data_IF_754395751759
#
_entry.id   IF_754395751759
#
_cell.length_a   1.000
_cell.length_b   1.000
_cell.length_c   1.000
_cell.angle_alpha   90.00
_cell.angle_beta   90.00
_cell.angle_gamma   90.00
#
_symmetry.space_group_name_H-M   'P 1'
#
loop_
_entity.id
_entity.type
_entity.pdbx_description
1 polymer ?
#
# COMPACT_ATOMS: atom_id res chain seq x y z
N UNK A 1 -0.88 63.96 41.68
CA UNK A 1 1.19 64.24 42.08
C UNK A 1 1.92 63.37 41.08
N UNK A 2 2.89 64.27 40.68
CA UNK A 2 3.39 63.44 39.37
C UNK A 2 4.71 62.35 40.23
N UNK A 3 5.18 61.75 38.94
CA UNK A 3 5.69 60.72 38.48
C UNK A 3 7.62 60.91 39.17
N UNK A 4 7.61 61.98 40.02
CA UNK A 4 9.04 62.93 39.95
C UNK A 4 9.39 62.50 41.48
N UNK A 5 8.82 61.93 42.11
CA UNK A 5 9.44 61.23 43.69
C UNK A 5 9.97 59.99 43.72
N UNK A 6 10.46 59.13 42.91
CA UNK A 6 11.29 58.19 43.15
C UNK A 6 12.32 57.69 41.96
N UNK A 7 13.55 58.00 42.71
CA UNK A 7 14.56 57.83 42.15
C UNK A 7 15.36 56.69 41.14
N UNK A 8 15.84 56.75 40.29
CA UNK A 8 16.40 55.84 39.97
C UNK A 8 17.10 54.76 40.58
N UNK A 9 16.42 53.25 40.58
CA UNK A 9 16.89 52.29 41.05
C UNK A 9 16.48 51.94 42.91
N UNK A 10 15.75 53.21 43.02
CA UNK A 10 15.06 53.08 44.03
C UNK A 10 14.18 51.99 44.77
N UNK A 11 13.93 51.06 43.81
CA UNK A 11 12.80 50.18 44.51
C UNK A 11 13.43 48.70 44.06
N UNK A 12 13.77 48.19 44.57
CA UNK A 12 15.10 47.12 44.95
C UNK A 12 13.96 45.80 45.46
N UNK A 13 14.74 44.62 45.48
CA UNK A 13 13.93 43.41 46.12
C UNK A 13 13.57 43.66 46.95
N UNK A 14 14.39 44.31 48.26
CA UNK A 14 13.78 44.75 49.67
C UNK A 14 13.01 45.89 50.16
N UNK A 15 12.50 46.09 49.15
CA UNK A 15 11.12 47.09 48.86
C UNK A 15 9.84 46.82 48.49
N UNK A 16 10.04 45.57 48.22
CA UNK A 16 9.30 45.03 47.55
C UNK A 16 8.60 43.94 48.24
N UNK A 17 7.53 43.64 49.11
CA UNK A 17 6.89 42.62 50.53
C UNK A 17 6.42 41.56 48.99
N UNK A 18 6.77 40.51 49.78
CA UNK A 18 6.22 39.35 49.26
C UNK A 18 5.14 39.40 48.48
N UNK A 19 4.29 39.15 47.63
CA UNK A 19 3.13 39.02 46.96
C UNK A 19 2.44 40.38 46.79
N UNK A 20 3.34 41.37 46.95
CA UNK A 20 2.99 42.31 46.90
C UNK A 20 2.63 43.31 45.65
N UNK A 21 3.24 42.71 44.35
CA UNK A 21 3.43 42.92 42.88
C UNK A 21 2.07 41.74 42.48
N UNK A 22 1.01 42.11 42.04
CA UNK A 22 -0.05 41.20 41.44
C UNK A 22 -0.06 41.65 39.49
N UNK A 23 -1.13 40.90 38.92
CA UNK A 23 -1.27 41.03 37.73
C UNK A 23 -1.91 42.51 37.69
N UNK A 24 -2.99 42.85 38.48
CA UNK A 24 -3.46 44.72 38.44
C UNK A 24 -2.49 45.78 38.76
N UNK A 25 -1.28 45.48 39.06
CA UNK A 25 -0.08 45.84 39.36
C UNK A 25 0.61 46.37 37.69
N UNK A 26 0.06 45.72 36.92
CA UNK A 26 0.49 45.23 35.34
C UNK A 26 0.07 45.93 34.39
N UNK A 27 0.11 46.91 33.99
CA UNK A 27 -0.07 47.80 32.47
C UNK A 27 0.16 46.63 31.63
N UNK A 28 -1.10 46.70 30.36
CA UNK A 28 -0.68 45.75 29.23
C UNK A 28 0.67 46.16 28.39
N UNK A 29 1.15 44.67 28.49
CA UNK A 29 3.21 45.07 27.55
C UNK A 29 3.95 45.57 28.89
N UNK A 30 3.32 45.69 30.25
CA UNK A 30 4.38 46.22 30.85
C UNK A 30 5.66 44.97 30.90
N UNK A 31 5.54 43.44 30.60
CA UNK A 31 6.13 42.56 30.73
C UNK A 31 6.52 42.33 29.03
N UNK A 32 8.21 42.67 29.27
CA UNK A 32 8.42 42.19 27.84
C UNK A 32 9.55 41.38 27.96
N UNK A 33 9.67 40.54 26.43
CA UNK A 33 11.10 39.47 26.42
C UNK A 33 12.28 39.56 27.44
N UNK A 34 12.85 41.00 27.22
CA UNK A 34 14.04 41.84 28.34
C UNK A 34 13.96 41.26 29.53
N UNK A 35 12.11 41.35 30.20
CA UNK A 35 12.08 41.71 31.55
C UNK A 35 12.26 39.93 31.92
N UNK A 36 12.45 39.33 31.36
CA UNK A 36 12.30 37.81 31.78
C UNK A 36 13.98 36.75 31.38
N UNK A 37 14.17 36.50 32.23
CA UNK A 37 15.64 35.98 32.76
C UNK A 37 15.81 34.48 32.21
N UNK A 38 16.44 33.62 32.02
CA UNK A 38 16.58 32.07 31.76
C UNK A 38 15.65 31.24 32.77
N UNK A 39 14.77 31.05 31.74
CA UNK A 39 13.96 29.50 32.96
C UNK A 39 13.24 30.52 33.70
N UNK A 40 12.95 31.60 33.46
CA UNK A 40 11.50 32.44 34.34
C UNK A 40 10.16 31.84 33.87
N UNK A 41 10.37 31.63 32.92
CA UNK A 41 8.46 30.53 32.62
C UNK A 41 8.63 29.01 32.41
N UNK A 42 8.57 28.16 33.20
CA UNK A 42 8.68 26.54 33.42
C UNK A 42 7.38 26.19 33.23
N UNK A 43 7.03 25.01 33.44
CA UNK A 43 5.51 24.20 32.55
C UNK A 43 4.66 24.69 33.75
N UNK A 44 4.75 24.83 35.17
CA UNK A 44 4.06 25.22 35.93
C UNK A 44 3.27 26.58 35.83
N UNK A 45 4.01 27.82 35.13
CA UNK A 45 3.61 28.82 34.94
C UNK A 45 2.63 29.16 33.42
N UNK A 46 2.97 27.69 32.70
CA UNK A 46 1.54 27.68 31.69
C UNK A 46 0.54 26.79 31.71
N UNK A 47 -0.63 27.03 32.22
CA UNK A 47 -2.29 26.83 31.79
C UNK A 47 -2.07 25.87 30.63
N UNK A 48 -3.57 24.87 31.04
CA UNK A 48 -3.50 23.97 29.56
C UNK A 48 -4.18 24.76 28.86
N UNK A 49 -3.84 24.67 27.57
CA UNK A 49 -4.19 25.13 25.82
C UNK A 49 -3.66 27.37 26.22
N UNK A 50 -3.10 27.59 26.66
CA UNK A 50 -2.55 28.41 27.05
C UNK A 50 -1.45 28.97 25.90
N UNK A 51 -1.03 27.86 24.89
CA UNK A 51 -0.50 28.04 24.14
C UNK A 51 -1.04 27.20 22.93
N UNK A 52 -1.37 28.00 21.85
CA UNK A 52 -2.10 27.44 20.45
C UNK A 52 -1.41 27.79 19.18
N UNK A 53 -1.90 27.29 17.94
CA UNK A 53 -1.00 26.85 16.93
C UNK A 53 -0.15 28.34 16.64
N UNK A 54 -1.31 29.75 17.17
CA UNK A 54 -0.57 30.48 16.35
C UNK A 54 0.31 31.33 17.33
N UNK A 55 0.57 30.52 18.24
CA UNK A 55 1.90 31.12 19.19
C UNK A 55 3.50 30.40 18.70
N UNK A 56 3.19 29.76 17.95
CA UNK A 56 4.51 28.36 17.30
C UNK A 56 4.83 29.22 16.30
N UNK A 57 6.12 29.81 15.96
CA UNK A 57 6.30 29.93 14.83
C UNK A 57 6.91 29.01 13.78
N UNK A 58 7.15 28.73 12.66
CA UNK A 58 7.13 27.66 11.34
C UNK A 58 8.61 26.98 11.89
N UNK A 59 8.25 26.07 12.02
CA UNK A 59 9.29 25.40 12.26
C UNK A 59 10.12 25.32 13.83
N UNK A 60 9.13 25.66 14.62
CA UNK A 60 9.52 25.79 16.02
C UNK A 60 9.14 24.48 16.93
N UNK A 61 8.32 23.69 16.17
CA UNK A 61 8.33 22.03 16.72
C UNK A 61 9.12 21.14 15.76
N UNK A 62 10.24 20.69 16.44
CA UNK A 62 11.65 19.53 16.01
C UNK A 62 11.11 18.73 16.09
N UNK A 63 11.62 17.14 15.34
CA UNK A 63 11.71 16.08 15.42
C UNK A 63 12.00 15.41 16.51
N UNK A 64 12.93 16.12 16.89
CA UNK A 64 13.87 15.41 18.62
C UNK A 64 12.30 16.09 19.66
N UNK A 65 12.14 17.19 19.62
CA UNK A 65 11.22 17.85 20.72
C UNK A 65 9.67 17.21 20.34
N UNK A 66 9.55 16.26 19.85
CA UNK A 66 8.05 15.32 19.67
C UNK A 66 8.47 14.44 20.39
N UNK A 67 7.23 13.26 21.62
CA UNK A 67 7.70 12.23 22.06
C UNK A 67 7.59 11.63 20.90
N UNK A 68 7.79 9.78 21.13
CA UNK A 68 7.49 8.45 20.77
C UNK A 68 5.84 8.62 20.71
N UNK A 69 5.42 8.09 19.56
CA UNK A 69 3.53 8.50 19.29
C UNK A 69 3.01 9.87 19.76
N UNK A 70 4.06 10.64 19.51
CA UNK A 70 2.92 12.16 19.91
C UNK A 70 2.11 12.49 18.95
N UNK A 71 2.35 12.16 17.42
CA UNK A 71 1.31 11.79 16.25
C UNK A 71 0.67 10.98 16.06
N UNK A 72 -0.32 10.86 16.04
CA UNK A 72 -1.70 10.12 15.92
C UNK A 72 -2.11 10.37 14.85
N UNK A 73 -2.66 8.56 14.12
CA UNK A 73 -3.59 8.84 12.79
C UNK A 73 -4.23 10.13 12.78
N UNK A 74 -5.17 10.36 13.65
CA UNK A 74 -6.09 11.17 13.95
C UNK A 74 -5.37 12.70 13.95
N UNK A 75 -4.51 13.25 14.30
CA UNK A 75 -3.92 14.32 13.67
C UNK A 75 -3.16 14.50 12.92
N UNK A 76 -3.28 13.42 11.43
CA UNK A 76 -3.00 13.63 10.30
C UNK A 76 -4.08 13.59 9.52
N UNK A 77 -4.21 15.02 8.90
CA UNK A 77 -5.04 15.36 8.04
C UNK A 77 -5.07 14.50 6.98
N UNK A 78 -5.97 14.00 6.44
CA UNK A 78 -6.34 13.17 5.03
C UNK A 78 -5.34 13.67 3.53
N UNK A 79 -4.26 12.54 3.58
CA UNK A 79 -4.04 12.78 1.96
C UNK A 79 -2.44 13.35 2.77
N UNK A 80 -2.15 13.88 4.10
CA UNK A 80 -1.19 14.88 4.37
C UNK A 80 0.32 13.59 4.00
N UNK A 81 0.01 12.59 3.96
CA UNK A 81 1.17 11.36 4.00
C UNK A 81 1.21 11.35 2.17
N UNK A 82 2.15 12.11 1.34
CA UNK A 82 2.12 11.85 0.05
C UNK A 82 3.59 11.20 -0.51
N UNK A 83 3.99 10.71 -1.59
CA UNK A 83 4.34 9.49 -1.82
C UNK A 83 6.56 10.49 -1.67
N UNK A 84 6.27 11.13 -1.52
CA UNK A 84 7.93 11.61 -1.77
C UNK A 84 8.03 11.69 0.50
N UNK A 85 6.64 11.38 0.88
CA UNK A 85 7.01 11.01 2.29
C UNK A 85 6.99 9.29 2.67
N UNK A 86 6.87 8.17 1.99
CA UNK A 86 7.13 7.10 1.91
C UNK A 86 8.47 6.89 1.25
N UNK A 87 8.97 6.42 2.13
CA UNK A 87 10.30 5.43 2.39
C UNK A 87 10.24 4.00 1.01
N UNK A 88 10.96 3.68 0.26
CA UNK A 88 10.97 2.35 -0.82
C UNK A 88 11.02 1.29 0.45
N UNK A 89 9.75 0.28 0.13
CA UNK A 89 9.55 -1.05 0.93
C UNK A 89 9.10 -0.55 2.42
N UNK A 90 8.71 0.82 3.03
CA UNK A 90 7.67 1.17 4.46
C UNK A 90 6.64 0.61 3.83
N UNK A 91 6.04 0.36 3.17
CA UNK A 91 4.78 -0.37 2.71
C UNK A 91 4.77 -1.81 2.58
N UNK A 92 4.69 -2.40 3.54
CA UNK A 92 4.51 -4.07 3.35
C UNK A 92 3.49 -4.67 3.21
N UNK A 93 3.11 -5.74 2.82
CA UNK A 93 2.46 -6.07 3.11
C UNK A 93 1.15 -6.64 4.40
N UNK A 94 2.10 -6.48 5.48
CA UNK A 94 1.92 -6.45 6.81
C UNK A 94 0.67 -5.43 6.74
N UNK A 95 0.73 -4.15 6.04
CA UNK A 95 0.04 -2.73 6.33
C UNK A 95 -1.36 -2.99 5.67
N UNK A 96 -1.27 -4.08 4.52
CA UNK A 96 -2.35 -3.86 3.97
C UNK A 96 -3.43 -4.57 4.65
N UNK A 97 -4.76 -3.89 4.21
CA UNK A 97 -6.01 -5.24 4.40
C UNK A 97 -6.53 -5.89 3.16
N UNK A 98 -6.75 -6.78 3.70
CA UNK A 98 -7.28 -7.72 2.72
C UNK A 98 -8.23 -7.05 1.66
N UNK A 99 -7.96 -7.48 0.43
CA UNK A 99 -8.76 -6.26 -0.50
C UNK A 99 -8.48 -4.80 -0.90
N UNK A 100 -7.25 -4.02 -0.10
CA UNK A 100 -7.07 -2.86 -0.45
C UNK A 100 -6.26 -3.04 -1.77
N UNK A 101 -6.03 -3.74 -2.71
CA UNK A 101 -5.53 -3.52 -3.97
C UNK A 101 -6.29 -4.47 -5.08
N UNK A 102 -7.27 -3.28 -5.08
CA UNK A 102 -7.92 -3.38 -6.06
C UNK A 102 -7.60 -3.14 -7.89
N UNK A 103 -7.93 -3.87 -8.39
CA UNK A 103 -8.18 -4.05 -10.56
C UNK A 103 -7.82 -2.91 -10.92
N UNK A 104 -8.01 -1.58 -10.46
CA UNK A 104 -7.72 -0.46 -11.22
C UNK A 104 -6.82 0.11 -10.66
N UNK A 105 -6.04 -0.35 -8.86
CA UNK A 105 -4.46 0.45 -8.68
C UNK A 105 -3.67 -0.60 -9.22
N UNK A 106 -3.92 -2.15 -10.16
CA UNK A 106 -2.52 -2.66 -10.65
C UNK A 106 -2.65 -2.28 -12.26
N UNK A 107 -1.64 -1.55 -12.76
CA UNK A 107 -1.19 -1.21 -14.09
C UNK A 107 -1.27 -2.25 -15.09
N UNK A 108 -1.96 -2.31 -16.32
CA UNK A 108 -1.60 -3.29 -17.35
C UNK A 108 -0.09 -3.80 -17.39
N UNK A 109 -0.02 -5.67 -16.95
CA UNK A 109 1.32 -6.01 -17.29
C UNK A 109 2.34 -5.59 -15.98
N UNK A 110 1.36 -5.28 -15.28
CA UNK A 110 1.95 -5.04 -13.70
C UNK A 110 2.09 -6.42 -12.89
N UNK A 111 1.58 -7.40 -13.27
CA UNK A 111 1.42 -8.93 -12.16
C UNK A 111 2.33 -9.85 -13.48
N UNK A 112 3.65 -10.05 -13.52
CA UNK A 112 4.20 -11.05 -14.58
C UNK A 112 4.08 -12.55 -13.60
N UNK A 113 4.45 -13.38 -14.89
CA UNK A 113 4.89 -14.65 -14.13
C UNK A 113 5.28 -14.91 -12.78
N UNK A 114 6.69 -14.47 -12.40
CA UNK A 114 7.44 -14.35 -11.68
C UNK A 114 6.98 -13.81 -10.08
N UNK A 115 5.87 -13.16 -10.14
CA UNK A 115 5.23 -12.37 -9.40
C UNK A 115 3.80 -13.81 -8.94
N UNK A 116 3.53 -14.45 -9.84
CA UNK A 116 2.28 -16.04 -9.32
C UNK A 116 3.18 -16.85 -8.46
N UNK A 117 2.67 -17.13 -7.57
CA UNK A 117 3.18 -18.72 -7.05
C UNK A 117 2.79 -19.74 -7.81
N UNK A 118 3.77 -20.77 -7.64
CA UNK A 118 3.84 -22.43 -8.23
C UNK A 118 1.81 -22.64 -8.01
N UNK A 119 1.28 -22.70 -9.23
CA UNK A 119 -0.16 -23.51 -8.90
C UNK A 119 -1.15 -22.48 -8.20
N UNK A 120 -0.84 -21.46 -8.05
CA UNK A 120 -2.27 -19.56 -7.59
C UNK A 120 -2.98 -19.48 -8.59
N UNK A 121 -3.07 -19.88 -10.07
CA UNK A 121 -4.11 -19.83 -10.85
C UNK A 121 -4.48 -21.35 -11.32
N UNK A 122 -5.73 -21.44 -10.13
CA UNK A 122 -6.15 -22.44 -10.65
C UNK A 122 -7.33 -22.77 -11.51
N UNK A 123 -8.49 -23.28 -11.98
CA UNK A 123 -9.13 -23.41 -13.03
C UNK A 123 -10.43 -22.28 -12.76
N UNK A 124 -10.81 -22.57 -11.80
CA UNK A 124 -11.77 -21.18 -11.42
C UNK A 124 -11.71 -19.75 -11.61
N UNK A 125 -10.10 -19.52 -12.17
CA UNK A 125 -9.17 -18.26 -12.23
C UNK A 125 -9.52 -18.08 -13.45
N UNK A 126 -9.34 -19.08 -14.30
CA UNK A 126 -9.52 -19.02 -16.19
C UNK A 126 -10.75 -19.08 -16.42
N UNK A 127 -11.40 -17.91 -16.80
CA UNK A 127 -12.43 -17.90 -18.37
C UNK A 127 -12.76 -18.38 -18.86
N UNK A 128 -13.69 -19.28 -19.30
CA UNK A 128 -14.08 -20.40 -20.26
C UNK A 128 -13.44 -19.19 -21.66
N UNK A 129 -12.72 -20.04 -22.53
CA UNK A 129 -12.31 -19.23 -24.00
C UNK A 129 -11.04 -18.29 -23.84
N UNK A 130 -10.47 -18.64 -22.05
CA UNK A 130 -9.37 -17.47 -22.27
C UNK A 130 -8.15 -18.20 -22.83
N UNK A 131 -8.32 -19.54 -22.54
CA UNK A 131 -6.88 -20.01 -23.10
C UNK A 131 -7.30 -20.77 -24.55
N UNK A 132 -6.71 -19.95 -25.51
CA UNK A 132 -6.70 -20.28 -27.01
C UNK A 132 -4.92 -21.02 -26.99
N UNK A 133 -5.45 -21.09 -28.21
CA UNK A 133 -4.15 -22.06 -28.97
C UNK A 133 -2.78 -21.03 -29.16
N UNK A 134 -2.75 -19.86 -29.26
CA UNK A 134 -1.61 -18.81 -28.90
C UNK A 134 -1.03 -18.94 -27.49
N UNK A 135 -2.02 -19.33 -27.05
CA UNK A 135 -1.45 -19.20 -25.15
C UNK A 135 -0.31 -20.99 -25.41
N UNK A 136 -0.63 -21.77 -25.89
CA UNK A 136 -0.34 -23.02 -25.62
C UNK A 136 1.09 -23.53 -26.44
N UNK A 137 2.18 -23.84 -26.27
CA UNK A 137 3.73 -23.92 -26.32
C UNK A 137 3.42 -25.43 -27.12
N UNK A 138 3.78 -25.24 -28.34
CA UNK A 138 4.39 -26.89 -29.08
C UNK A 138 4.44 -27.70 -28.01
N UNK A 139 3.70 -29.24 -27.94
CA UNK A 139 4.56 -30.10 -26.85
C UNK A 139 3.70 -30.03 -25.59
N UNK A 140 3.08 -28.82 -25.21
CA UNK A 140 3.12 -28.32 -23.61
C UNK A 140 1.20 -29.72 -23.35
N UNK A 141 0.70 -30.38 -24.33
CA UNK A 141 -0.26 -31.49 -24.12
C UNK A 141 -0.02 -32.35 -24.09
N UNK A 142 0.63 -33.14 -23.07
CA UNK A 142 0.95 -34.26 -23.09
C UNK A 142 -0.22 -35.67 -22.75
N UNK A 143 -0.03 -36.69 -22.68
CA UNK A 143 -1.02 -38.00 -22.59
C UNK A 143 -1.94 -37.54 -21.02
N UNK A 144 -1.17 -37.39 -19.83
CA UNK A 144 -1.98 -36.72 -18.83
C UNK A 144 -2.71 -35.76 -18.61
N UNK A 145 -2.86 -35.08 -20.06
CA UNK A 145 -4.10 -33.92 -19.98
C UNK A 145 -5.28 -34.29 -21.07
N UNK A 146 -5.53 -35.49 -21.90
CA UNK A 146 -6.34 -35.79 -22.40
C UNK A 146 -6.66 -36.71 -21.90
N UNK A 147 -8.44 -37.16 -21.87
CA UNK A 147 -8.93 -37.93 -21.01
C UNK A 147 -9.00 -38.79 -22.13
N UNK A 148 -9.04 -40.30 -22.05
CA UNK A 148 -9.66 -41.21 -23.20
C UNK A 148 -11.11 -40.78 -23.64
N UNK A 149 -10.86 -40.95 -24.88
CA UNK A 149 -12.11 -41.07 -25.70
C UNK A 149 -12.81 -39.31 -25.91
N UNK A 150 -11.81 -38.27 -25.76
CA UNK A 150 -12.08 -36.78 -25.19
C UNK A 150 -11.49 -36.06 -27.02
N UNK A 151 -11.13 -36.67 -27.84
CA UNK A 151 -10.85 -36.48 -29.53
C UNK A 151 -11.43 -37.63 -30.03
N UNK A 152 -12.63 -36.79 -30.86
CA UNK A 152 -13.64 -37.60 -31.68
C UNK A 152 -12.80 -37.25 -33.24
N UNK A 153 -12.87 -38.27 -33.97
CA UNK A 153 -12.43 -38.14 -35.94
C UNK A 153 -12.80 -36.77 -36.12
N UNK A 154 -13.69 -36.26 -35.99
CA UNK A 154 -13.94 -34.73 -36.25
C UNK A 154 -13.01 -33.49 -35.76
N UNK A 155 -12.68 -33.79 -34.67
CA UNK A 155 -11.22 -32.82 -34.14
C UNK A 155 -9.73 -33.35 -34.91
N UNK A 156 -9.77 -34.19 -35.80
CA UNK A 156 -8.46 -34.12 -36.43
C UNK A 156 -8.92 -33.85 -37.81
N UNK A 157 -7.82 -33.35 -38.45
CA UNK A 157 -7.57 -33.29 -40.03
C UNK A 157 -6.92 -34.46 -40.97
N UNK A 158 -7.35 -34.25 -41.95
CA UNK A 158 -6.77 -35.83 -42.67
C UNK A 158 -5.24 -35.38 -42.57
N UNK A 159 -4.38 -36.61 -42.58
CA UNK A 159 -2.73 -36.35 -42.25
C UNK A 159 -2.08 -35.71 -41.09
N UNK A 160 -2.83 -35.15 -39.80
CA UNK A 160 -2.34 -34.87 -38.68
C UNK A 160 -2.03 -35.46 -37.79
N UNK A 161 -2.13 -37.29 -38.14
CA UNK A 161 -1.71 -38.52 -37.15
C UNK A 161 -0.24 -38.70 -38.12
N UNK A 162 0.74 -39.07 -37.42
CA UNK A 162 1.86 -39.56 -37.88
C UNK A 162 1.60 -40.95 -37.68
N UNK A 163 2.17 -41.79 -38.89
CA UNK A 163 1.22 -43.26 -38.94
C UNK A 163 2.32 -44.28 -37.68
N UNK A 164 1.99 -43.80 -36.61
CA UNK A 164 2.83 -44.45 -35.31
C UNK A 164 2.05 -46.12 -35.10
N UNK A 165 2.61 -47.11 -35.98
CA UNK A 165 2.07 -48.45 -35.96
C UNK A 165 1.01 -49.07 -35.07
N UNK A 166 -0.34 -48.25 -35.45
CA UNK A 166 -1.49 -48.85 -34.81
C UNK A 166 -1.68 -50.39 -35.19
N UNK A 167 -1.67 -51.23 -34.52
CA UNK A 167 -2.26 -52.54 -35.14
C UNK A 167 -3.57 -52.59 -35.67
N UNK A 168 -3.65 -52.35 -37.23
CA UNK A 168 -5.18 -52.48 -38.52
C UNK A 168 -5.62 -53.48 -37.27
N UNK A 169 -5.68 -54.06 -36.62
CA UNK A 169 -6.98 -54.91 -36.12
C UNK A 169 -8.62 -54.22 -35.01
N UNK A 170 -7.74 -52.95 -34.57
CA UNK A 170 -8.59 -52.25 -33.55
C UNK A 170 -9.34 -51.19 -34.23
N UNK A 171 -9.46 -50.90 -35.52
CA UNK A 171 -10.32 -50.38 -36.32
C UNK A 171 -11.24 -51.54 -36.98
N UNK A 172 -11.25 -52.35 -37.30
CA UNK A 172 -12.19 -53.61 -38.08
C UNK A 172 -12.76 -54.43 -36.98
N UNK A 173 -13.55 -53.22 -35.98
CA UNK A 173 -14.80 -54.27 -35.17
C UNK A 173 -16.51 -53.83 -35.53
N UNK A 174 -16.60 -53.24 -36.87
CA UNK A 174 -17.81 -53.08 -37.16
C UNK A 174 -18.49 -52.66 -38.34
N UNK A 175 -17.46 -53.04 -39.43
CA UNK A 175 -18.15 -52.80 -40.92
C UNK A 175 -18.27 -54.54 -41.26
N UNK A 176 -19.29 -54.83 -41.66
CA UNK A 176 -19.99 -55.64 -41.89
C UNK A 176 -20.09 -56.05 -43.02
N UNK A 177 -19.82 -57.59 -43.63
CA UNK A 177 -19.45 -58.11 -44.89
C UNK A 177 -20.59 -57.18 -45.86
N UNK A 178 -19.95 -56.76 -46.70
CA UNK A 178 -19.88 -56.46 -47.86
C UNK A 178 -18.41 -56.49 -48.86
N UNK A 179 -18.36 -57.55 -49.89
CA UNK A 179 -17.48 -58.19 -50.37
C UNK A 179 -16.65 -56.84 -51.57
N UNK A 180 -15.39 -56.79 -51.19
CA UNK A 180 -14.46 -56.60 -52.61
C UNK A 180 -14.18 -56.91 -53.03
N UNK A 181 -14.50 -57.44 -54.37
CA UNK A 181 -13.75 -58.27 -54.86
C UNK A 181 -12.28 -57.80 -55.66
N UNK A 182 -11.31 -58.81 -55.94
CA UNK A 182 -10.39 -58.40 -56.82
C UNK A 182 -10.56 -57.59 -57.85
N UNK A 183 -9.57 -56.68 -57.59
CA UNK A 183 -9.76 -55.48 -58.90
C UNK A 183 -8.01 -54.60 -58.96
N UNK A 184 -7.36 -54.87 -60.28
CA UNK A 184 -5.75 -54.53 -59.83
C UNK A 184 -5.56 -53.38 -59.87
N UNK A 185 -4.03 -53.55 -59.62
CA UNK A 185 -3.27 -51.95 -59.85
C UNK A 185 -3.27 -51.78 -60.96
N UNK A 186 -3.10 -50.76 -61.82
CA UNK A 186 -2.53 -49.49 -61.79
C UNK A 186 -3.11 -47.61 -61.48
#
# INVERSE_FOLDING_TARGET
>A
MGREKIQDGAVGPEQLAHQSVGGQHLEERAVQSDHLGEEAVQSRHIGSGVIQAAHLANGAVQSDTLADEAVTGEKLADGSIGQSKLAAGSVTAAHMANGAVQSDILADGSVTGDKLADGSVGQSKLAAGSVTSEHLAPGSIGEGHIRPNSIAPEHLKPGHLRQNNWPMAAFMGKAGSQQYSSGAFV
#
